data_IF_887013076319
#
_entry.id   IF_887013076319
#
_cell.length_a   1.000
_cell.length_b   1.000
_cell.length_c   1.000
_cell.angle_alpha   90.00
_cell.angle_beta   90.00
_cell.angle_gamma   90.00
#
_symmetry.space_group_name_H-M   'P 1'
#
loop_
_entity.id
_entity.type
_entity.pdbx_description
1 polymer ?
#
# COMPACT_ATOMS: atom_id res chain seq x y z
N UNK A 1 -10.69 -3.90 7.08
CA UNK A 1 -9.69 -3.11 6.31
C UNK A 1 -9.27 -3.56 4.87
N UNK A 2 -8.36 -2.65 4.39
CA UNK A 2 -8.50 -2.46 2.98
C UNK A 2 -6.71 -2.80 2.49
N UNK A 3 -6.34 -3.48 1.84
CA UNK A 3 -5.18 -3.51 1.41
C UNK A 3 -4.78 -3.54 0.14
N UNK A 4 -3.86 -3.18 -1.41
CA UNK A 4 -3.95 -3.41 -2.09
C UNK A 4 -3.08 -4.71 -3.02
N UNK A 5 -3.42 -5.01 -4.23
CA UNK A 5 -2.53 -6.14 -4.45
C UNK A 5 -2.50 -6.02 -6.00
N UNK A 6 -1.41 -6.53 -6.78
CA UNK A 6 -1.67 -6.07 -8.28
C UNK A 6 -2.58 -7.21 -9.13
N UNK A 7 -3.01 -6.72 -10.09
CA UNK A 7 -4.38 -7.52 -10.26
C UNK A 7 -3.41 -8.68 -11.18
N UNK A 8 -2.93 -8.21 -11.76
CA UNK A 8 -2.31 -9.70 -12.14
C UNK A 8 -1.37 -10.74 -11.52
N UNK A 9 -1.35 -10.40 -10.37
CA UNK A 9 -0.32 -11.01 -9.37
C UNK A 9 -0.87 -11.42 -7.98
N UNK A 10 -1.94 -11.79 -8.22
CA UNK A 10 -2.63 -11.58 -6.72
C UNK A 10 -1.69 -12.60 -5.92
N UNK A 11 -1.21 -13.94 -6.49
CA UNK A 11 -0.44 -15.20 -6.14
C UNK A 11 0.77 -14.43 -5.21
N UNK A 12 1.36 -13.27 -5.55
CA UNK A 12 1.99 -12.15 -4.79
C UNK A 12 2.09 -11.74 -3.89
N UNK A 13 0.76 -11.47 -3.20
CA UNK A 13 0.10 -11.48 -1.78
C UNK A 13 0.26 -9.65 -1.92
N UNK A 14 -0.03 -8.74 -0.71
CA UNK A 14 0.16 -7.47 -0.71
C UNK A 14 1.01 -6.66 -1.37
N UNK A 15 0.67 -5.88 -1.88
CA UNK A 15 1.58 -4.52 -2.28
C UNK A 15 2.10 -3.93 -0.96
N UNK A 16 3.44 -3.44 -1.02
CA UNK A 16 3.86 -3.00 -0.33
C UNK A 16 4.68 -1.49 -0.57
N UNK A 17 4.42 -0.55 -0.10
CA UNK A 17 5.07 0.63 -0.57
C UNK A 17 6.57 0.59 0.33
N UNK A 18 7.59 0.93 -0.72
CA UNK A 18 9.03 0.98 0.24
C UNK A 18 9.41 2.35 0.29
N UNK A 19 9.47 2.43 1.44
CA UNK A 19 9.94 3.89 1.99
C UNK A 19 11.32 4.76 2.06
N UNK A 20 11.65 5.65 2.89
CA UNK A 20 12.89 6.11 2.07
C UNK A 20 14.38 5.09 2.56
N UNK A 21 14.07 4.22 3.39
CA UNK A 21 15.36 3.58 3.82
C UNK A 21 15.33 2.10 3.25
N UNK A 22 14.58 2.06 1.92
CA UNK A 22 14.31 0.81 1.17
C UNK A 22 13.97 -0.45 1.93
N UNK A 23 12.71 -0.06 3.35
CA UNK A 23 11.79 -1.37 3.75
C UNK A 23 10.70 -0.73 2.73
N UNK A 24 9.92 -2.23 2.95
CA UNK A 24 8.44 -2.18 1.99
C UNK A 24 7.98 -2.54 3.60
N UNK A 25 7.11 -1.49 3.13
CA UNK A 25 5.72 -1.25 4.16
C UNK A 25 4.09 -1.16 3.84
N UNK A 26 3.02 -2.43 4.18
CA UNK A 26 2.12 -2.81 4.12
C UNK A 26 0.94 -1.52 4.61
N UNK A 27 0.59 -1.18 3.66
CA UNK A 27 -0.54 -0.27 4.23
C UNK A 27 -1.63 -0.98 4.39
N UNK A 28 -2.76 -0.95 5.23
CA UNK A 28 -3.91 -1.26 5.93
C UNK A 28 -5.02 0.07 5.73
N UNK A 29 -5.76 0.68 5.03
CA UNK A 29 -6.28 1.16 4.94
C UNK A 29 -7.95 0.69 5.81
N UNK A 30 -8.35 1.78 6.52
CA UNK A 30 -9.86 1.49 6.99
C UNK A 30 -10.57 1.60 6.59
N UNK A 31 -10.63 2.87 5.57
CA UNK A 31 -11.80 3.18 4.59
C UNK A 31 -11.46 2.31 3.13
N UNK A 32 -12.41 1.98 2.57
CA UNK A 32 -12.12 1.77 0.77
C UNK A 32 -12.06 2.66 0.18
N UNK A 33 -12.47 3.78 0.36
CA UNK A 33 -12.29 5.16 -0.67
C UNK A 33 -10.78 5.52 -0.39
N UNK A 34 -10.46 5.45 0.67
CA UNK A 34 -8.94 5.83 0.84
C UNK A 34 -7.85 4.45 0.05
N UNK A 35 -8.19 3.61 -0.01
CA UNK A 35 -7.40 2.52 -0.61
C UNK A 35 -7.43 2.46 -2.16
N UNK A 36 -8.61 2.98 -2.55
CA UNK A 36 -9.57 2.99 -4.34
C UNK A 36 -8.52 4.50 -4.46
N UNK A 37 -8.42 5.34 -3.89
CA UNK A 37 -7.47 6.83 -4.23
C UNK A 37 -6.29 6.38 -4.33
N UNK A 38 -5.58 5.92 -3.76
CA UNK A 38 -4.27 5.75 -3.16
C UNK A 38 -4.02 4.58 -5.25
N UNK A 39 -5.15 3.40 -4.87
CA UNK A 39 -4.70 2.77 -5.91
C UNK A 39 -4.71 3.37 -7.54
N UNK A 40 -5.59 4.24 -7.26
CA UNK A 40 -5.63 4.80 -8.88
C UNK A 40 -4.73 5.69 -9.35
N UNK A 41 -3.71 6.66 -8.16
CA UNK A 41 -3.09 6.98 -8.05
C UNK A 41 -1.65 6.60 -8.66
N UNK A 42 -1.26 4.80 -8.11
CA UNK A 42 -0.25 4.26 -8.58
C UNK A 42 0.04 3.87 -9.89
N UNK A 43 -1.90 3.17 -9.99
CA UNK A 43 -1.87 3.20 -11.69
C UNK A 43 -1.30 3.82 -12.82
N UNK A 44 -2.02 5.38 -12.36
CA UNK A 44 -1.26 6.45 -12.82
C UNK A 44 0.40 6.50 -12.82
N UNK A 45 0.67 6.25 -11.80
CA UNK A 45 2.47 5.92 -11.79
C UNK A 45 2.96 5.48 -12.74
N UNK A 46 2.12 4.20 -12.38
CA UNK A 46 3.38 2.79 -12.89
C UNK A 46 2.52 2.01 -13.57
N UNK A 47 1.95 2.43 -14.25
CA UNK A 47 1.01 2.12 -15.61
C UNK A 47 0.62 0.26 -15.21
N UNK A 48 0.05 0.73 -14.21
CA UNK A 48 0.27 -1.48 -13.36
C UNK A 48 -1.36 -1.23 -12.62
N UNK A 49 -2.38 -2.23 -13.06
CA UNK A 49 -3.73 -2.11 -11.92
C UNK A 49 -3.82 -2.90 -11.07
N UNK A 50 -4.68 -2.17 -9.95
CA UNK A 50 -4.10 -2.55 -8.65
C UNK A 50 -5.96 -3.06 -8.37
N UNK A 51 -6.02 -3.95 -6.94
CA UNK A 51 -7.36 -4.49 -7.20
C UNK A 51 -7.28 -4.14 -5.60
N UNK A 52 -8.05 -3.75 -4.85
CA UNK A 52 -8.47 -3.43 -3.53
C UNK A 52 -9.10 -4.91 -2.75
N UNK A 53 -8.40 -5.03 -1.69
CA UNK A 53 -9.15 -6.35 -1.42
C UNK A 53 -9.33 -6.03 0.02
N UNK A 54 -10.50 -6.22 0.44
CA UNK A 54 -10.70 -6.27 1.86
C UNK A 54 -10.38 -7.56 2.77
N UNK A 55 -9.69 -7.48 3.70
CA UNK A 55 -9.35 -8.20 4.78
C UNK A 55 -9.97 -7.93 6.50
N UNK A 56 -9.12 -9.08 7.30
CA UNK A 56 -9.10 -8.96 8.41
C UNK A 56 -8.51 -8.64 8.87
N UNK A 57 -8.43 -7.06 9.52
CA UNK A 57 -7.32 -6.39 10.19
C UNK A 57 -6.18 -6.50 11.10
N UNK A 58 -7.56 -7.64 11.87
CA UNK A 58 -6.85 -7.84 13.19
C UNK A 58 -5.86 -9.13 12.73
N UNK A 59 -6.11 -10.37 11.83
CA UNK A 59 -5.48 -11.13 11.17
C UNK A 59 -4.19 -10.60 10.71
N UNK A 60 -4.54 -9.38 9.75
CA UNK A 60 -3.52 -9.14 9.01
C UNK A 60 -2.38 -8.24 9.65
N UNK A 61 -2.75 -7.55 10.94
CA UNK A 61 -1.83 -7.28 11.77
C UNK A 61 -1.02 -8.44 12.35
N UNK A 62 -1.45 -9.44 12.92
CA UNK A 62 -0.94 -10.26 13.37
C UNK A 62 0.03 -11.22 12.64
N UNK A 63 -0.21 -11.17 11.34
CA UNK A 63 0.32 -11.77 10.44
C UNK A 63 1.76 -11.29 10.48
N UNK A 64 1.37 -9.71 10.43
CA UNK A 64 2.70 -8.80 10.12
C UNK A 64 3.47 -8.84 10.83
N UNK A 65 2.92 -9.44 12.62
CA UNK A 65 4.19 -9.54 13.24
C UNK A 65 4.48 -10.33 13.24
N UNK A 66 3.80 -11.88 13.18
CA UNK A 66 4.56 -12.92 13.47
C UNK A 66 5.44 -12.80 12.39
N UNK A 67 5.57 -12.31 11.29
CA UNK A 67 6.63 -12.45 9.83
C UNK A 67 7.66 -11.06 9.90
N UNK A 68 7.34 -10.59 11.13
CA UNK A 68 8.24 -9.14 11.06
C UNK A 68 8.11 -8.19 9.99
N UNK A 69 6.91 -8.36 9.40
CA UNK A 69 6.56 -7.20 8.08
C UNK A 69 6.20 -5.91 9.03
N UNK A 70 6.55 -4.80 8.48
CA UNK A 70 6.71 -3.36 8.81
C UNK A 70 4.79 -3.40 8.31
N UNK A 71 4.19 -2.17 8.64
CA UNK A 71 2.45 -1.78 8.63
C UNK A 71 2.22 -0.38 9.05
N UNK A 72 1.50 0.07 8.37
CA UNK A 72 0.89 1.58 8.49
C UNK A 72 -0.31 1.37 8.64
N UNK A 73 -1.11 1.57 9.25
CA UNK A 73 -2.31 1.67 9.40
C UNK A 73 -2.84 3.43 9.28
N UNK A 74 -3.84 3.07 7.93
CA UNK A 74 -3.93 4.20 7.01
C UNK A 74 -5.56 4.80 7.62
N UNK A 75 -5.56 5.92 8.17
CA UNK A 75 -6.93 6.23 8.47
C UNK A 75 -7.47 7.28 7.09
N UNK A 76 -8.60 7.83 7.56
CA UNK A 76 -9.82 8.61 6.97
C UNK A 76 -8.84 9.73 7.08
N UNK A 77 -7.92 10.31 8.05
CA UNK A 77 -6.95 11.60 8.56
C UNK A 77 -6.14 11.68 7.93
N UNK A 78 -5.83 10.33 7.42
CA UNK A 78 -4.49 10.37 7.02
C UNK A 78 -3.87 10.89 5.21
N UNK A 79 -3.15 11.39 5.14
CA UNK A 79 -2.89 11.81 3.54
C UNK A 79 -1.35 11.06 3.42
N UNK A 80 -2.10 10.04 2.26
CA UNK A 80 -0.91 9.48 1.63
C UNK A 80 -0.87 9.44 0.39
N UNK A 81 0.08 9.17 0.06
CA UNK A 81 0.40 9.80 -1.25
C UNK A 81 1.37 8.88 -1.83
N UNK A 82 0.99 8.08 -2.86
CA UNK A 82 2.21 7.38 -4.00
C UNK A 82 3.19 7.95 -3.70
N UNK A 83 4.63 7.69 -3.45
CA UNK A 83 6.11 8.46 -4.01
C UNK A 83 6.16 8.18 -5.47
N UNK A 84 6.69 9.38 -5.74
CA UNK A 84 6.75 9.24 -7.88
C UNK A 84 8.66 8.64 -7.61
N UNK A 85 8.60 8.03 -8.78
CA UNK A 85 9.91 7.34 -9.11
C UNK A 85 11.01 8.66 -9.43
N UNK A 86 10.58 9.61 -9.53
CA UNK A 86 11.33 10.67 -10.38
C UNK A 86 11.61 11.76 -9.28
N UNK A 87 10.67 11.74 -7.47
CA UNK A 87 10.97 12.65 -7.07
C UNK A 87 12.17 13.17 -6.60
N UNK A 88 13.08 11.63 -6.31
CA UNK A 88 14.22 11.94 -5.98
C UNK A 88 15.22 12.31 -6.84
N UNK A 89 14.86 13.28 -7.96
CA UNK A 89 15.91 13.76 -8.86
C UNK A 89 15.63 15.37 -8.85
N UNK A 90 14.32 15.55 -8.54
CA UNK A 90 13.95 17.02 -8.28
C UNK A 90 14.78 17.64 -7.28
N UNK A 91 14.88 16.97 -6.07
CA UNK A 91 15.55 17.61 -4.89
C UNK A 91 16.53 17.94 -5.01
N UNK A 92 17.35 17.58 -5.44
CA UNK A 92 18.48 18.22 -5.94
C UNK A 92 19.46 19.49 -6.13
#
# INVERSE_FOLDING_TARGET
MFLLTLKDRKDDGAYAVQNRHGDKVLFLFEEEDDAVRYALQLEEQEDTEMEVVEVDGELAIKTCKLYNYKYAVITPNDIVIPPKLNDNFSKN
#
